data_IF_053342074224
#
_entry.id   IF_053342074224
#
_cell.length_a   1.000
_cell.length_b   1.000
_cell.length_c   1.000
_cell.angle_alpha   90.00
_cell.angle_beta   90.00
_cell.angle_gamma   90.00
#
_symmetry.space_group_name_H-M   'P 1'
#
loop_
_entity.id
_entity.type
_entity.pdbx_description
1 polymer ?
#
# COMPACT_ATOMS: atom_id res chain seq x y z
N UNK A 1 -24.98 27.58 51.84
CA UNK A 1 -26.01 27.45 50.38
C UNK A 1 -25.71 26.01 49.75
N UNK A 2 -27.15 25.58 50.16
CA UNK A 2 -27.00 23.77 48.95
C UNK A 2 -27.94 23.99 48.04
N UNK A 3 -27.94 23.90 46.77
CA UNK A 3 -29.23 23.67 46.24
C UNK A 3 -29.36 22.38 45.38
N UNK A 4 -30.25 21.98 45.99
CA UNK A 4 -30.11 20.54 45.38
C UNK A 4 -30.93 20.48 43.88
N UNK A 5 -30.92 19.84 42.93
CA UNK A 5 -31.37 19.60 41.83
C UNK A 5 -31.89 18.39 41.41
N UNK A 6 -33.28 17.98 41.73
CA UNK A 6 -34.10 16.80 41.53
C UNK A 6 -34.05 16.88 40.04
N UNK A 7 -33.93 15.25 39.38
CA UNK A 7 -33.94 14.89 37.81
C UNK A 7 -35.24 13.81 38.30
N UNK A 8 -36.16 13.63 37.27
CA UNK A 8 -37.25 13.30 37.36
C UNK A 8 -37.38 11.93 36.87
N UNK A 9 -37.73 10.87 36.96
CA UNK A 9 -38.14 9.48 36.39
C UNK A 9 -39.13 9.76 35.35
N UNK A 10 -39.62 9.36 34.34
CA UNK A 10 -40.41 9.47 33.47
C UNK A 10 -40.43 7.53 32.73
N UNK A 11 -41.67 7.22 33.48
CA UNK A 11 -42.28 5.42 33.35
C UNK A 11 -43.02 5.80 32.45
N UNK A 12 -42.55 4.68 31.46
CA UNK A 12 -43.34 4.59 29.86
C UNK A 12 -44.14 3.14 30.17
N UNK A 13 -45.50 3.58 30.00
CA UNK A 13 -46.36 2.40 30.25
C UNK A 13 -46.67 1.55 28.59
N UNK A 14 -46.25 0.55 28.38
CA UNK A 14 -46.97 -0.18 27.53
C UNK A 14 -48.40 -0.88 27.36
N UNK A 15 -49.39 -0.52 26.94
CA UNK A 15 -50.80 -0.81 27.20
C UNK A 15 -50.89 -2.32 25.76
N UNK A 16 -50.97 -3.64 26.13
CA UNK A 16 -51.18 -4.34 24.67
C UNK A 16 -52.65 -4.89 24.97
N UNK A 17 -53.30 -4.49 23.79
CA UNK A 17 -54.43 -5.09 23.07
C UNK A 17 -54.14 -6.33 22.86
N UNK A 18 -55.23 -7.44 23.21
CA UNK A 18 -55.14 -8.70 23.00
C UNK A 18 -56.16 -9.06 21.51
N UNK A 19 -55.67 -9.72 20.04
CA UNK A 19 -56.39 -10.07 19.70
C UNK A 19 -56.26 -11.46 19.84
N UNK A 20 -57.20 -12.23 19.85
CA UNK A 20 -58.09 -13.56 20.10
C UNK A 20 -57.80 -14.01 18.79
N UNK A 21 -56.93 -14.81 17.67
CA UNK A 21 -57.01 -15.61 16.76
C UNK A 21 -57.42 -16.75 16.98
N UNK A 22 -58.56 -18.24 16.44
CA UNK A 22 -58.78 -19.25 16.26
C UNK A 22 -57.54 -19.98 15.48
N UNK A 23 -56.63 -20.73 16.01
CA UNK A 23 -56.02 -21.63 15.60
C UNK A 23 -56.89 -22.85 15.12
N UNK A 24 -56.17 -23.12 13.86
CA UNK A 24 -56.44 -24.08 13.14
C UNK A 24 -55.18 -25.01 13.02
N UNK A 25 -55.41 -26.68 14.08
CA UNK A 25 -53.54 -26.52 13.67
C UNK A 25 -53.77 -27.41 12.84
N UNK A 26 -52.44 -27.28 12.35
CA UNK A 26 -51.92 -28.23 10.64
C UNK A 26 -51.24 -29.06 11.31
N UNK A 27 -51.06 -30.71 11.45
CA UNK A 27 -50.17 -31.39 11.91
C UNK A 27 -48.68 -30.93 11.49
N UNK A 28 -47.67 -30.67 12.69
CA UNK A 28 -46.08 -30.42 12.26
C UNK A 28 -45.95 -31.97 12.40
N UNK A 29 -44.84 -32.22 11.01
CA UNK A 29 -43.96 -32.83 10.61
C UNK A 29 -42.88 -32.60 11.38
N UNK A 30 -42.53 -32.79 12.60
CA UNK A 30 -41.04 -33.00 13.66
C UNK A 30 -40.11 -33.67 12.46
N UNK A 31 -39.34 -32.59 11.98
CA UNK A 31 -38.24 -32.74 10.87
C UNK A 31 -37.08 -33.43 11.84
N UNK A 32 -36.65 -34.97 11.63
CA UNK A 32 -36.01 -35.96 12.64
C UNK A 32 -34.76 -34.93 12.00
N UNK A 33 -33.62 -34.37 13.10
CA UNK A 33 -32.39 -33.39 12.49
C UNK A 33 -31.70 -34.76 12.35
N UNK A 34 -31.32 -35.13 11.00
CA UNK A 34 -30.02 -35.99 10.85
C UNK A 34 -28.67 -35.02 11.38
N UNK A 35 -28.30 -35.55 12.46
CA UNK A 35 -27.06 -34.64 12.80
C UNK A 35 -26.19 -35.17 11.78
N UNK A 36 -25.35 -34.44 10.77
CA UNK A 36 -24.62 -34.71 10.36
C UNK A 36 -23.08 -34.37 10.66
N UNK A 37 -22.32 -35.26 11.40
CA UNK A 37 -21.36 -34.86 12.08
C UNK A 37 -19.96 -34.27 11.13
N UNK A 38 -20.03 -33.16 11.25
CA UNK A 38 -19.48 -31.80 10.50
C UNK A 38 -18.00 -32.14 10.80
N UNK A 39 -17.28 -33.17 9.89
CA UNK A 39 -15.94 -33.68 10.56
C UNK A 39 -14.79 -32.54 10.73
N UNK A 40 -14.50 -32.34 11.87
CA UNK A 40 -13.89 -30.87 12.49
C UNK A 40 -12.13 -30.82 11.63
N UNK A 41 -12.35 -29.73 10.34
CA UNK A 41 -11.52 -29.69 9.50
C UNK A 41 -10.08 -30.01 10.66
N UNK A 42 -9.14 -30.44 10.07
CA UNK A 42 -8.20 -30.56 11.15
C UNK A 42 -7.31 -29.16 11.00
N UNK A 43 -6.93 -28.57 11.98
CA UNK A 43 -6.22 -26.88 11.38
C UNK A 43 -5.12 -27.44 10.50
N UNK A 44 -5.21 -26.79 9.48
CA UNK A 44 -3.93 -26.69 8.19
C UNK A 44 -3.11 -26.13 9.07
N UNK A 45 -2.26 -26.76 9.70
CA UNK A 45 -0.60 -26.09 9.99
C UNK A 45 -0.24 -24.88 9.33
N UNK A 46 -0.38 -23.77 9.69
CA UNK A 46 -0.17 -22.62 9.11
C UNK A 46 1.68 -22.52 8.89
N UNK A 47 2.29 -22.52 7.67
CA UNK A 47 3.51 -22.95 7.60
C UNK A 47 4.45 -21.50 8.58
N UNK A 48 5.40 -21.83 9.32
CA UNK A 48 5.49 -20.82 10.64
C UNK A 48 6.98 -20.45 9.19
N UNK A 49 7.40 -19.17 9.25
CA UNK A 49 8.61 -18.78 8.65
C UNK A 49 9.90 -19.37 8.72
N UNK A 50 10.40 -19.69 7.59
CA UNK A 50 11.68 -20.62 7.94
C UNK A 50 12.24 -19.81 7.78
N UNK A 51 13.48 -19.77 9.04
CA UNK A 51 14.36 -18.61 9.63
C UNK A 51 15.97 -18.82 8.29
N UNK A 52 16.48 -17.95 7.95
CA UNK A 52 17.34 -17.81 6.89
C UNK A 52 18.63 -19.15 8.21
N UNK A 53 19.74 -19.56 7.28
CA UNK A 53 20.31 -20.54 8.24
C UNK A 53 21.67 -19.34 8.58
N UNK A 54 21.84 -19.81 9.31
CA UNK A 54 22.55 -18.69 10.69
C UNK A 54 23.67 -18.74 9.92
N UNK A 55 24.49 -17.29 9.66
CA UNK A 55 26.38 -18.08 9.51
C UNK A 55 26.80 -17.99 10.87
N UNK A 56 27.98 -18.61 10.53
CA UNK A 56 29.20 -18.37 11.43
C UNK A 56 29.12 -17.22 12.29
N UNK A 57 29.18 -16.92 13.82
CA UNK A 57 28.95 -15.45 14.16
C UNK A 57 30.06 -14.66 13.44
N UNK A 58 29.69 -13.68 12.91
CA UNK A 58 30.54 -13.00 12.54
C UNK A 58 31.20 -11.86 13.59
N UNK A 59 32.22 -10.90 13.91
CA UNK A 59 32.87 -10.34 14.53
C UNK A 59 31.93 -9.16 15.10
N UNK A 60 31.45 -8.33 14.13
CA UNK A 60 30.76 -7.50 14.11
C UNK A 60 28.85 -8.37 14.03
N UNK A 61 27.70 -6.73 13.91
CA UNK A 61 26.27 -7.44 14.27
C UNK A 61 26.24 -8.80 12.91
N UNK A 62 24.90 -9.31 13.55
CA UNK A 62 24.60 -10.90 12.60
C UNK A 62 23.27 -10.54 12.35
N UNK A 63 23.35 -10.87 10.93
CA UNK A 63 21.84 -10.93 10.28
C UNK A 63 21.28 -12.04 10.43
N UNK A 64 20.20 -12.08 11.29
CA UNK A 64 19.62 -13.05 11.44
C UNK A 64 18.47 -13.26 10.75
N UNK A 65 17.38 -12.41 9.87
CA UNK A 65 16.44 -12.56 8.70
C UNK A 65 16.93 -11.62 7.72
N UNK A 66 16.79 -12.15 6.63
CA UNK A 66 16.68 -11.49 5.49
C UNK A 66 15.53 -12.29 4.59
N UNK A 67 14.64 -10.97 4.38
CA UNK A 67 13.23 -11.48 3.12
C UNK A 67 12.55 -10.30 3.23
N UNK A 68 11.35 -10.81 2.13
CA UNK A 68 10.33 -9.67 2.08
C UNK A 68 9.47 -10.12 3.21
N UNK A 69 8.51 -9.03 3.49
CA UNK A 69 7.23 -9.02 3.97
C UNK A 69 6.32 -8.17 2.53
N UNK A 70 4.90 -9.11 2.57
CA UNK A 70 4.01 -8.85 2.02
C UNK A 70 3.60 -6.69 1.82
N UNK A 71 2.35 -6.29 1.31
CA UNK A 71 2.11 -5.21 1.43
C UNK A 71 1.18 -4.72 2.67
N UNK A 72 0.98 -5.95 3.40
CA UNK A 72 -0.11 -6.10 4.36
C UNK A 72 1.09 -6.56 5.62
N UNK A 73 2.03 -6.31 5.98
CA UNK A 73 3.11 -6.61 6.52
C UNK A 73 3.67 -7.84 6.94
N UNK A 74 2.67 -8.87 6.54
CA UNK A 74 2.90 -10.40 6.66
C UNK A 74 4.31 -11.19 6.31
N UNK A 75 5.65 -11.68 6.75
CA UNK A 75 6.60 -12.53 6.03
C UNK A 75 6.44 -13.17 4.74
N UNK A 76 6.69 -13.09 4.16
CA UNK A 76 6.67 -14.35 2.56
C UNK A 76 7.59 -15.22 2.85
N UNK A 77 7.08 -16.65 2.17
CA UNK A 77 8.44 -17.43 2.42
C UNK A 77 9.05 -17.29 0.63
N UNK A 78 10.09 -18.17 0.94
CA UNK A 78 10.80 -17.92 -0.24
C UNK A 78 9.96 -18.94 -0.79
N UNK A 79 10.35 -19.23 -2.21
CA UNK A 79 9.91 -20.16 -3.34
C UNK A 79 10.69 -21.25 -3.22
N UNK A 80 12.16 -21.14 -2.66
CA UNK A 80 13.37 -21.82 -3.17
C UNK A 80 14.51 -21.07 -2.63
N UNK A 81 15.75 -21.66 -3.22
CA UNK A 81 16.83 -21.66 -3.64
C UNK A 81 17.33 -21.23 -4.42
N UNK A 82 18.42 -20.22 -4.61
CA UNK A 82 19.36 -20.74 -6.10
C UNK A 82 20.71 -21.28 -6.39
N UNK A 83 21.38 -21.72 -7.20
CA UNK A 83 22.75 -22.22 -7.18
C UNK A 83 23.79 -22.06 -6.61
N UNK A 84 23.54 -20.62 -5.35
CA UNK A 84 24.44 -20.28 -4.56
C UNK A 84 23.93 -20.31 -3.26
N UNK A 85 22.98 -21.08 -2.90
CA UNK A 85 22.20 -21.28 -2.22
C UNK A 85 21.08 -20.37 -1.28
N UNK A 86 21.05 -18.85 -2.41
CA UNK A 86 20.57 -17.79 -1.86
C UNK A 86 18.61 -18.28 -2.23
N UNK A 87 18.10 -17.76 -0.85
CA UNK A 87 16.65 -17.87 -0.63
C UNK A 87 16.00 -17.23 -1.87
N UNK A 88 15.36 -17.31 -2.54
CA UNK A 88 14.39 -16.79 -3.90
C UNK A 88 12.43 -16.45 -3.12
N UNK A 89 12.89 -14.89 -3.41
CA UNK A 89 11.09 -14.81 -3.30
C UNK A 89 10.78 -14.03 -4.36
N UNK A 90 9.41 -14.83 -4.81
CA UNK A 90 9.13 -14.28 -6.18
C UNK A 90 8.19 -13.42 -5.80
N UNK A 91 7.85 -12.31 -6.56
CA UNK A 91 6.59 -11.16 -6.33
C UNK A 91 6.12 -11.05 -7.71
N UNK A 92 5.06 -10.85 -7.76
CA UNK A 92 4.54 -10.55 -9.18
C UNK A 92 4.75 -8.79 -9.31
N UNK A 93 4.67 -8.35 -10.64
CA UNK A 93 4.67 -7.12 -10.88
C UNK A 93 3.61 -6.09 -10.52
N UNK A 94 3.94 -5.07 -10.04
CA UNK A 94 3.32 -4.61 -9.70
C UNK A 94 2.62 -4.33 -7.82
N UNK A 95 3.35 -5.46 -7.36
CA UNK A 95 2.77 -5.44 -5.77
C UNK A 95 3.53 -5.07 -4.72
N UNK A 96 2.85 -4.09 -4.16
CA UNK A 96 3.91 -3.27 -2.66
C UNK A 96 4.73 -4.78 -2.50
N UNK A 97 5.70 -4.07 -1.14
CA UNK A 97 6.34 -5.32 -0.22
C UNK A 97 7.46 -4.20 0.94
N UNK A 98 7.67 -5.13 1.43
CA UNK A 98 8.99 -4.45 2.45
C UNK A 98 9.91 -5.55 2.32
N UNK A 99 11.36 -4.88 2.33
CA UNK A 99 12.63 -5.58 2.69
C UNK A 99 12.41 -5.43 3.72
N UNK A 100 12.82 -6.51 4.41
CA UNK A 100 13.21 -6.95 5.99
C UNK A 100 14.21 -7.29 6.06
N UNK A 101 14.97 -6.46 6.76
CA UNK A 101 16.48 -6.72 7.98
C UNK A 101 16.55 -7.35 9.07
N UNK A 102 16.78 -8.49 10.10
CA UNK A 102 16.90 -8.37 11.15
C UNK A 102 18.22 -8.47 11.37
N UNK A 103 18.83 -7.65 12.56
CA UNK A 103 20.37 -8.52 13.01
C UNK A 103 19.83 -8.32 14.52
N UNK A 104 21.22 -9.50 15.39
CA UNK A 104 21.47 -9.49 16.14
C UNK A 104 23.01 -9.16 16.79
N UNK A 105 23.38 -8.98 18.62
CA UNK A 105 24.80 -8.77 18.07
C UNK A 105 25.82 -9.61 17.74
N UNK A 106 27.00 -9.25 17.71
CA UNK A 106 28.08 -10.80 17.19
C UNK A 106 28.80 -11.33 18.18
N UNK A 107 30.10 -11.48 18.09
CA UNK A 107 31.08 -11.77 19.21
C UNK A 107 31.14 -10.66 19.45
N UNK A 108 31.61 -9.80 19.13
CA UNK A 108 31.19 -8.00 19.86
C UNK A 108 30.79 -7.88 21.40
N UNK A 109 29.89 -8.85 21.03
CA UNK A 109 28.67 -8.50 22.17
C UNK A 109 27.81 -7.44 22.29
N UNK A 110 28.33 -6.06 21.00
CA UNK A 110 27.35 -5.19 21.22
C UNK A 110 26.54 -4.78 20.21
N UNK A 111 25.26 -4.29 20.99
CA UNK A 111 24.12 -3.81 19.96
C UNK A 111 24.16 -3.47 18.58
N UNK A 112 23.31 -4.23 17.91
CA UNK A 112 23.27 -3.91 16.28
C UNK A 112 23.58 -2.29 16.59
N UNK A 113 24.05 -1.24 15.67
CA UNK A 113 23.47 0.06 14.89
C UNK A 113 22.09 -0.09 13.99
N UNK A 114 21.66 1.22 14.45
CA UNK A 114 20.38 1.34 14.03
C UNK A 114 20.43 2.30 12.95
N UNK A 115 21.67 2.71 11.96
CA UNK A 115 21.69 3.93 11.18
C UNK A 115 21.04 3.50 10.20
N UNK A 116 20.00 3.58 9.36
CA UNK A 116 20.19 3.09 7.95
C UNK A 116 20.54 4.36 6.69
N UNK A 117 21.12 5.70 7.15
CA UNK A 117 21.08 6.26 6.14
C UNK A 117 22.89 7.52 7.48
N UNK A 118 23.80 7.66 6.51
CA UNK A 118 24.93 8.32 7.48
C UNK A 118 25.34 8.65 5.99
N UNK A 119 25.40 9.74 5.59
CA UNK A 119 25.84 10.36 4.27
C UNK A 119 26.77 11.56 4.45
N UNK A 120 27.87 11.06 3.28
CA UNK A 120 28.70 12.49 3.13
C UNK A 120 29.21 12.76 2.07
N UNK A 121 29.16 13.52 1.01
CA UNK A 121 29.66 13.37 -0.37
C UNK A 121 31.08 13.83 -0.56
N UNK A 122 31.34 13.53 0.39
CA UNK A 122 33.07 13.97 0.18
C UNK A 122 33.68 13.24 0.82
N UNK A 123 33.23 12.16 1.72
CA UNK A 123 33.90 11.25 2.46
C UNK A 123 32.64 9.39 2.46
N UNK A 124 33.28 8.51 1.87
CA UNK A 124 32.68 7.54 1.29
C UNK A 124 32.88 6.71 2.83
N UNK A 125 33.62 7.05 3.35
CA UNK A 125 33.82 6.27 5.34
C UNK A 125 32.93 6.44 5.82
N UNK A 126 32.12 7.96 5.48
CA UNK A 126 30.83 7.95 6.37
C UNK A 126 29.70 6.95 5.88
N UNK A 127 29.13 5.77 6.66
CA UNK A 127 28.24 5.00 6.19
C UNK A 127 27.08 4.96 7.18
N UNK A 128 25.89 3.97 6.93
CA UNK A 128 25.01 3.38 8.17
C UNK A 128 25.83 2.49 8.62
N UNK A 129 24.72 1.62 9.97
CA UNK A 129 24.84 0.80 10.01
C UNK A 129 24.29 -0.79 9.51
N UNK A 130 23.42 -0.14 8.75
CA UNK A 130 22.75 -1.21 7.75
C UNK A 130 23.45 -0.83 6.12
N UNK A 131 24.02 -1.61 5.80
CA UNK A 131 24.54 -1.38 4.61
C UNK A 131 23.98 -2.54 3.27
N UNK A 132 23.24 -1.90 2.60
CA UNK A 132 22.76 -3.11 1.28
C UNK A 132 22.80 -2.03 0.00
N UNK A 133 22.88 -3.22 -0.72
CA UNK A 133 23.07 -3.05 -1.97
C UNK A 133 22.53 -4.28 -2.92
N UNK A 134 22.15 -3.77 -4.32
CA UNK A 134 21.26 -4.25 -5.57
C UNK A 134 22.15 -4.61 -6.40
N UNK A 135 21.74 -5.70 -7.56
CA UNK A 135 22.33 -5.89 -8.24
C UNK A 135 21.72 -5.46 -9.62
N UNK A 136 21.01 -4.59 -9.39
CA UNK A 136 20.45 -4.15 -11.06
C UNK A 136 19.81 -2.95 -10.15
N UNK A 137 19.47 -2.28 -11.19
CA UNK A 137 18.81 -0.50 -10.49
C UNK A 137 17.55 -1.17 -10.22
N UNK A 138 17.26 -0.19 -9.39
CA UNK A 138 15.81 -0.06 -8.71
C UNK A 138 15.24 1.09 -9.07
N UNK A 139 14.15 0.89 -9.82
CA UNK A 139 13.44 2.84 -10.47
C UNK A 139 13.97 3.02 -11.76
N UNK A 140 14.61 4.05 -11.93
CA UNK A 140 15.05 4.81 -12.66
C UNK A 140 16.78 4.32 -12.88
N UNK A 141 17.31 3.87 -11.23
CA UNK A 141 18.92 3.87 -11.76
C UNK A 141 19.62 5.05 -10.99
N UNK A 142 18.49 6.12 -10.75
CA UNK A 142 19.32 7.01 -10.11
C UNK A 142 20.32 6.84 -9.46
N UNK A 143 22.07 7.89 -9.20
CA UNK A 143 22.84 8.02 -8.21
C UNK A 143 22.79 8.48 -7.50
N UNK A 144 21.37 10.17 -7.68
CA UNK A 144 21.32 11.03 -6.55
C UNK A 144 20.93 10.22 -5.15
N UNK A 145 21.17 10.77 -4.20
CA UNK A 145 21.39 9.76 -2.88
C UNK A 145 19.66 10.44 -1.95
N UNK A 146 19.20 9.84 -1.87
CA UNK A 146 17.70 10.09 -1.14
C UNK A 146 16.84 10.80 -2.17
N UNK A 147 16.95 10.65 -3.61
CA UNK A 147 15.64 11.54 -4.32
C UNK A 147 14.99 10.28 -3.77
N UNK A 148 14.27 10.12 -2.42
CA UNK A 148 12.97 9.61 -2.38
C UNK A 148 11.93 10.70 -2.27
N UNK A 149 12.00 11.18 -2.66
CA UNK A 149 11.41 12.97 -2.44
C UNK A 149 9.86 13.21 -3.42
N UNK A 150 9.26 13.22 -3.28
CA UNK A 150 7.78 13.81 -4.72
C UNK A 150 8.23 14.02 -5.60
N UNK A 151 9.04 15.39 -5.73
CA UNK A 151 9.90 15.98 -6.85
C UNK A 151 10.36 15.09 -7.73
N UNK A 152 11.53 14.55 -7.13
CA UNK A 152 12.49 13.81 -7.71
C UNK A 152 12.69 12.12 -6.49
N UNK A 153 11.54 11.55 -7.27
CA UNK A 153 11.45 10.09 -7.54
C UNK A 153 12.66 9.52 -7.94
N UNK A 154 13.90 9.67 -7.85
CA UNK A 154 14.61 8.58 -8.48
C UNK A 154 14.49 6.88 -7.77
N UNK A 155 15.16 6.35 -8.41
CA UNK A 155 15.31 5.04 -8.11
C UNK A 155 16.84 4.71 -7.14
N UNK A 156 17.65 3.22 -7.57
CA UNK A 156 18.67 3.10 -6.81
C UNK A 156 19.59 2.19 -7.70
N UNK A 157 21.01 2.75 -7.49
CA UNK A 157 22.18 2.34 -8.29
C UNK A 157 22.21 1.27 -8.27
N UNK A 158 22.60 0.12 -9.34
CA UNK A 158 23.66 -1.41 -8.90
C UNK A 158 24.72 -1.11 -8.29
N UNK A 159 25.19 -2.55 -8.09
CA UNK A 159 26.43 -2.46 -7.50
C UNK A 159 26.34 -4.40 -7.98
N UNK A 160 27.26 -4.07 -9.19
CA UNK A 160 27.34 -6.46 -9.17
C UNK A 160 28.72 -6.34 -10.48
N UNK A 161 28.93 -7.70 -9.07
CA UNK A 161 28.95 -7.56 -7.99
C UNK A 161 28.88 -7.19 -6.72
N UNK A 162 28.16 -7.20 -5.86
CA UNK A 162 27.95 -6.29 -4.56
C UNK A 162 29.50 -6.86 -4.03
N UNK A 163 30.02 -5.43 -3.76
CA UNK A 163 30.89 -5.09 -3.59
C UNK A 163 31.23 -4.06 -1.93
N UNK A 164 32.21 -3.58 -1.06
CA UNK A 164 32.04 -2.75 -0.23
C UNK A 164 32.91 -2.18 0.29
N UNK A 165 33.80 -1.47 -1.47
CA UNK A 165 35.11 -0.92 -1.62
C UNK A 165 34.78 0.39 -0.90
N UNK A 166 35.66 1.27 -0.28
CA UNK A 166 35.27 2.38 0.46
C UNK A 166 35.52 3.57 -0.89
N UNK A 167 34.22 3.66 -1.77
CA UNK A 167 34.82 4.59 -2.91
C UNK A 167 32.69 5.34 -2.96
N UNK A 168 32.92 6.71 -3.00
CA UNK A 168 31.83 7.54 -2.93
C UNK A 168 30.86 6.89 -3.33
N UNK A 169 30.79 6.76 -5.27
CA UNK A 169 29.67 5.70 -5.94
C UNK A 169 28.77 4.47 -4.81
N UNK A 170 29.45 3.32 -3.93
CA UNK A 170 29.36 2.59 -3.38
C UNK A 170 28.50 3.25 -1.85
N UNK A 171 29.52 4.05 -1.48
CA UNK A 171 28.72 4.80 -0.32
C UNK A 171 27.54 5.63 -0.83
N UNK A 172 27.06 6.07 -2.19
CA UNK A 172 25.78 6.69 -2.25
C UNK A 172 25.03 5.41 -2.43
N UNK A 173 25.12 4.69 -3.28
CA UNK A 173 24.35 2.97 -3.15
C UNK A 173 23.85 2.80 -2.43
N UNK A 174 24.39 2.69 -0.88
CA UNK A 174 24.44 1.98 0.03
C UNK A 174 23.68 3.11 1.10
N UNK A 175 23.31 4.17 0.99
CA UNK A 175 22.67 5.25 1.58
C UNK A 175 21.83 5.49 0.67
N UNK A 176 21.69 5.72 -0.60
CA UNK A 176 20.29 6.23 -1.66
C UNK A 176 19.30 4.89 -1.07
N UNK A 177 19.82 3.66 -0.90
CA UNK A 177 19.11 2.42 -0.36
C UNK A 177 18.26 2.63 0.94
N UNK A 178 19.05 3.24 1.83
CA UNK A 178 19.40 3.31 2.88
C UNK A 178 18.70 3.89 3.61
N UNK A 179 18.33 5.03 2.92
CA UNK A 179 17.05 6.29 3.48
C UNK A 179 15.47 6.14 3.13
N UNK A 180 15.52 4.98 2.31
CA UNK A 180 14.17 4.15 2.08
C UNK A 180 13.85 3.28 3.40
N UNK A 181 14.40 3.40 4.32
CA UNK A 181 13.94 1.77 5.72
C UNK A 181 13.91 3.01 6.60
N UNK A 182 12.71 3.17 7.08
CA UNK A 182 11.47 4.14 8.44
C UNK A 182 11.83 3.33 9.06
N UNK A 183 11.99 3.70 10.17
CA UNK A 183 12.06 3.68 11.56
C UNK A 183 10.90 3.66 12.16
N UNK A 184 9.88 3.64 12.20
CA UNK A 184 8.43 3.91 12.50
C UNK A 184 7.74 5.47 12.51
N UNK A 185 8.71 6.53 12.84
CA UNK A 185 8.73 7.76 12.96
C UNK A 185 8.88 8.77 11.68
N UNK A 186 8.99 8.49 10.68
CA UNK A 186 9.05 9.10 9.44
C UNK A 186 10.77 9.23 9.00
N UNK A 187 11.88 8.74 9.38
CA UNK A 187 13.63 8.53 9.85
C UNK A 187 13.73 7.08 9.50
N UNK A 188 15.15 7.50 8.64
CA UNK A 188 15.49 6.35 7.96
C UNK A 188 16.52 5.27 9.40
N UNK A 189 16.29 4.25 9.24
CA UNK A 189 16.37 3.63 10.43
C UNK A 189 15.67 2.23 10.78
N UNK A 190 16.87 1.62 11.56
CA UNK A 190 16.41 0.37 12.51
C UNK A 190 15.28 0.99 13.29
N UNK A 191 14.61 -0.66 13.88
CA UNK A 191 13.79 -0.58 15.04
C UNK A 191 14.02 -1.06 15.66
N UNK A 192 13.52 -1.32 17.17
CA UNK A 192 13.31 -2.22 18.29
C UNK A 192 12.27 -3.36 18.19
N UNK A 193 12.29 -4.43 18.91
CA UNK A 193 11.76 -5.67 18.97
C UNK A 193 10.09 -4.60 19.74
N UNK A 194 9.87 -3.81 20.43
CA UNK A 194 8.64 -3.00 20.45
C UNK A 194 8.22 -2.24 19.01
N UNK A 195 8.60 -2.30 18.34
CA UNK A 195 8.46 -1.27 17.27
C UNK A 195 8.46 -2.13 15.40
N UNK A 196 8.25 -3.57 15.71
CA UNK A 196 8.34 -4.11 14.33
C UNK A 196 7.69 -3.89 13.55
N UNK A 197 7.50 -4.31 12.35
CA UNK A 197 7.02 -3.53 11.45
C UNK A 197 6.51 -5.21 10.33
N UNK A 198 6.79 -6.36 11.21
CA UNK A 198 6.42 -7.48 10.11
C UNK A 198 5.04 -7.52 11.33
N UNK A 199 3.95 -8.18 10.39
CA UNK A 199 2.56 -8.47 11.02
C UNK A 199 2.29 -10.30 11.19
N UNK A 200 1.70 -10.66 12.19
CA UNK A 200 1.61 -12.08 12.26
C UNK A 200 0.42 -12.67 12.42
N UNK A 201 -0.18 -13.73 12.02
CA UNK A 201 -1.54 -14.25 12.39
C UNK A 201 -2.38 -14.30 12.95
N UNK A 202 -1.26 -13.91 14.79
CA UNK A 202 -2.07 -13.92 15.65
C UNK A 202 -2.59 -12.24 15.78
N UNK A 203 -2.01 -11.35 14.92
CA UNK A 203 -2.20 -10.08 14.80
C UNK A 203 -1.26 -8.71 15.56
N UNK A 204 -0.24 -9.29 15.95
CA UNK A 204 0.74 -8.64 16.30
C UNK A 204 1.84 -8.41 15.54
N UNK A 205 2.58 -7.16 16.39
CA UNK A 205 3.61 -7.53 15.36
C UNK A 205 5.02 -7.38 16.24
N UNK A 206 5.79 -8.18 15.22
CA UNK A 206 7.11 -8.97 16.24
C UNK A 206 8.32 -9.11 15.20
N UNK A 207 9.57 -9.38 15.49
CA UNK A 207 10.34 -9.90 14.96
C UNK A 207 10.04 -11.31 14.46
N UNK A 208 10.51 -11.46 12.64
CA UNK A 208 11.07 -12.74 12.65
C UNK A 208 11.64 -14.13 13.40
N UNK A 209 12.82 -13.68 13.14
CA UNK A 209 13.46 -13.87 14.31
C UNK A 209 13.31 -13.54 15.87
N UNK A 210 13.04 -14.54 16.75
CA UNK A 210 13.04 -13.99 18.18
C UNK A 210 13.84 -13.72 18.83
N UNK A 211 15.25 -14.30 18.35
CA UNK A 211 16.23 -13.91 18.92
C UNK A 211 17.34 -12.65 18.38
N UNK A 212 16.48 -11.54 16.92
CA UNK A 212 17.43 -10.26 16.90
C UNK A 212 16.48 -9.24 17.69
N UNK A 213 17.81 -8.05 17.92
CA UNK A 213 17.66 -7.11 18.99
C UNK A 213 17.17 -5.76 18.29
N UNK A 214 16.94 -6.20 16.37
CA UNK A 214 17.04 -4.88 15.81
C UNK A 214 16.35 -4.92 14.71
N UNK A 215 15.59 -4.60 13.52
CA UNK A 215 14.42 -4.60 12.50
C UNK A 215 14.78 -3.60 11.72
N UNK A 216 15.13 -3.51 10.35
CA UNK A 216 15.20 -2.66 9.25
C UNK A 216 13.91 -2.99 8.26
N UNK A 217 13.41 -2.09 8.24
CA UNK A 217 12.14 -2.01 6.89
C UNK A 217 11.95 -1.33 5.68
N UNK A 218 12.13 -1.55 5.04
CA UNK A 218 12.08 -0.68 3.54
C UNK A 218 10.81 -0.80 2.73
N UNK A 219 9.79 0.14 2.55
CA UNK A 219 8.81 0.25 1.61
C UNK A 219 9.03 -0.35 0.44
N UNK A 220 9.24 -1.18 -0.69
CA UNK A 220 9.56 -0.55 -2.25
C UNK A 220 8.25 -0.54 -2.56
N UNK A 221 8.24 0.80 -3.36
CA UNK A 221 7.33 1.52 -3.71
C UNK A 221 7.43 1.29 -5.47
N UNK A 222 6.46 1.96 -6.08
CA UNK A 222 6.50 2.02 -7.51
C UNK A 222 7.77 2.38 -8.34
N UNK A 223 8.43 3.67 -7.59
CA UNK A 223 9.20 4.71 -8.19
C UNK A 223 10.26 3.98 -8.06
N UNK A 224 10.80 2.92 -7.16
CA UNK A 224 11.97 1.93 -6.96
C UNK A 224 11.68 0.78 -7.06
N UNK A 225 10.93 0.53 -7.53
CA UNK A 225 10.17 -1.31 -7.50
C UNK A 225 11.35 -2.06 -8.53
N UNK A 226 11.71 -2.88 -7.71
CA UNK A 226 12.76 -4.19 -8.28
C UNK A 226 11.91 -4.19 -10.24
N UNK A 227 13.53 -4.36 -11.06
CA UNK A 227 12.92 -4.86 -12.42
C UNK A 227 13.05 -6.08 -12.86
N UNK A 228 11.96 -6.50 -13.98
CA UNK A 228 11.30 -7.65 -13.92
C UNK A 228 12.78 -8.80 -14.04
N UNK A 229 12.46 -9.79 -13.56
CA UNK A 229 13.98 -10.87 -13.49
C UNK A 229 14.22 -10.76 -12.28
N UNK A 230 15.26 -11.51 -12.28
CA UNK A 230 16.31 -11.76 -11.14
C UNK A 230 17.10 -10.53 -10.36
N UNK A 231 16.99 -9.56 -9.38
CA UNK A 231 17.98 -9.08 -8.70
C UNK A 231 18.34 -9.59 -7.11
N UNK A 232 19.99 -9.66 -7.12
CA UNK A 232 20.58 -9.93 -6.13
C UNK A 232 20.14 -8.83 -4.72
N UNK A 233 19.85 -8.85 -3.69
CA UNK A 233 20.40 -8.01 -2.45
C UNK A 233 21.11 -8.75 -1.45
N UNK A 234 21.84 -7.88 -1.38
CA UNK A 234 23.05 -8.06 -0.16
C UNK A 234 23.08 -7.08 0.48
N UNK A 235 22.89 -7.46 1.65
CA UNK A 235 23.43 -6.57 3.19
C UNK A 235 24.78 -7.12 3.80
N UNK A 236 24.70 -6.36 5.03
CA UNK A 236 25.71 -6.50 6.41
C UNK A 236 24.82 -5.32 7.31
N UNK A 237 25.41 -5.44 8.24
CA UNK A 237 25.00 -4.74 9.33
C UNK A 237 26.62 -4.48 10.34
N UNK A 238 26.54 -3.63 10.93
CA UNK A 238 27.39 -2.89 11.56
C UNK A 238 26.85 -2.80 13.17
N UNK A 239 27.69 -3.35 14.48
CA UNK A 239 27.12 -2.66 15.76
C UNK A 239 27.58 -1.97 15.87
N UNK A 240 27.20 -1.04 16.96
CA UNK A 240 27.53 0.57 17.75
C UNK A 240 29.26 0.80 17.64
N UNK A 241 29.98 -0.17 17.83
CA UNK A 241 31.45 0.36 17.55
C UNK A 241 32.04 0.17 16.41
N UNK A 242 30.74 0.33 15.15
CA UNK A 242 31.12 0.18 13.76
C UNK A 242 31.77 -1.11 13.30
N UNK A 243 32.06 -2.53 13.99
CA UNK A 243 32.57 -3.50 13.59
C UNK A 243 31.76 -4.41 12.14
N UNK A 244 31.65 -4.54 11.36
CA UNK A 244 31.08 -4.98 10.29
C UNK A 244 30.91 -6.25 10.49
N UNK A 245 29.55 -7.07 10.26
CA UNK A 245 29.39 -8.22 10.18
C UNK A 245 29.55 -9.17 8.33
N UNK A 246 28.82 -10.36 8.92
CA UNK A 246 29.10 -10.98 7.55
C UNK A 246 28.14 -10.64 6.39
N UNK A 247 28.02 -10.38 5.30
CA UNK A 247 27.59 -10.41 4.41
C UNK A 247 25.96 -11.69 4.38
N UNK A 248 24.67 -11.00 3.88
CA UNK A 248 23.66 -12.05 3.79
C UNK A 248 23.57 -11.77 2.14
N UNK A 249 22.40 -12.19 1.42
CA UNK A 249 22.26 -12.49 0.30
C UNK A 249 20.43 -13.02 0.11
N UNK A 250 20.12 -12.61 -0.37
CA UNK A 250 18.52 -13.36 -1.24
C UNK A 250 18.23 -12.65 -2.78
N UNK A 251 17.63 -13.61 -3.57
CA UNK A 251 17.05 -13.05 -4.71
C UNK A 251 15.87 -12.80 -4.49
N UNK A 252 14.96 -11.78 -5.13
CA UNK A 252 14.09 -11.20 -5.29
C UNK A 252 13.76 -11.46 -6.85
N UNK A 253 12.74 -12.10 -7.06
CA UNK A 253 12.43 -12.69 -8.63
C UNK A 253 11.17 -11.96 -9.01
N UNK A 254 11.23 -10.77 -9.48
CA UNK A 254 10.11 -10.06 -10.24
C UNK A 254 9.35 -10.85 -11.77
N UNK A 255 8.61 -11.57 -11.71
CA UNK A 255 8.14 -12.90 -12.73
C UNK A 255 6.43 -11.64 -13.49
N UNK A 256 6.92 -10.96 -14.39
CA UNK A 256 5.40 -10.34 -15.36
C UNK A 256 4.55 -11.77 -15.61
N UNK A 257 4.79 -12.78 -15.75
CA UNK A 257 4.35 -13.79 -15.93
C UNK A 257 4.84 -15.00 -15.33
N UNK A 258 4.49 -15.21 -13.65
CA UNK A 258 4.36 -15.74 -12.86
C UNK A 258 2.64 -15.77 -12.21
N UNK A 259 2.31 -16.74 -13.52
CA UNK A 259 1.19 -17.44 -13.76
C UNK A 259 0.66 -17.75 -12.38
N UNK A 260 -0.82 -17.22 -12.49
CA UNK A 260 -1.57 -18.80 -11.65
C UNK A 260 -1.22 -20.07 -11.55
N UNK A 261 -1.13 -20.85 -10.95
CA UNK A 261 -0.73 -22.83 -10.95
C UNK A 261 -1.99 -22.86 -11.77
N UNK A 262 -0.91 -23.02 -13.40
CA UNK A 262 -1.82 -23.40 -14.89
C UNK A 262 -2.66 -24.22 -14.28
N UNK A 263 -4.00 -23.33 -14.71
CA UNK A 263 -5.51 -24.76 -14.98
C UNK A 263 -4.90 -24.47 -16.44
N UNK A 264 -4.46 -25.65 -17.33
CA UNK A 264 -4.57 -25.47 -19.08
C UNK A 264 -5.63 -25.36 -19.95
N UNK A 265 -5.40 -23.68 -20.20
CA UNK A 265 -6.33 -23.41 -20.96
C UNK A 265 -5.97 -22.70 -22.11
N UNK A 266 -6.30 -22.78 -23.80
CA UNK A 266 -5.91 -22.67 -24.74
C UNK A 266 -5.47 -21.03 -25.13
N UNK A 267 -4.87 -20.54 -26.55
CA UNK A 267 -4.11 -19.38 -26.89
C UNK A 267 -4.71 -18.65 -27.50
N UNK A 268 -4.22 -17.29 -27.27
CA UNK A 268 -5.35 -16.25 -27.85
C UNK A 268 -3.80 -15.22 -28.50
N UNK A 269 -3.99 -14.61 -29.96
CA UNK A 269 -3.03 -13.75 -29.83
C UNK A 269 -3.06 -12.41 -30.31
N UNK A 270 -1.22 -11.98 -29.93
CA UNK A 270 -1.20 -10.69 -30.03
C UNK A 270 -0.93 -9.72 -31.09
N UNK A 271 -1.26 -8.41 -30.66
CA UNK A 271 -0.67 -7.02 -32.06
C UNK A 271 -0.12 -6.55 -30.81
N UNK A 272 0.84 -5.80 -31.20
CA UNK A 272 1.36 -4.97 -31.17
C UNK A 272 1.18 -3.68 -31.56
N UNK A 273 1.46 -2.51 -30.69
CA UNK A 273 1.36 -1.24 -31.86
C UNK A 273 1.86 -0.32 -31.19
N UNK A 274 2.24 1.03 -31.66
CA UNK A 274 3.61 1.81 -31.12
C UNK A 274 3.15 3.16 -31.23
N UNK A 275 3.28 3.74 -30.07
CA UNK A 275 2.67 5.23 -29.91
C UNK A 275 3.45 6.32 -30.38
N UNK A 276 2.86 7.28 -30.99
CA UNK A 276 3.34 8.48 -31.17
C UNK A 276 3.22 9.48 -29.82
N UNK A 277 3.71 10.26 -29.36
CA UNK A 277 3.30 11.47 -28.64
C UNK A 277 2.39 12.51 -29.37
N UNK A 278 1.15 12.68 -28.75
CA UNK A 278 0.10 13.43 -29.14
C UNK A 278 -0.61 14.50 -28.10
N UNK A 279 -0.67 15.71 -28.92
CA UNK A 279 -0.99 16.64 -27.96
C UNK A 279 -2.10 16.85 -27.15
N UNK A 280 -2.35 17.51 -26.17
CA UNK A 280 -3.23 17.94 -24.85
C UNK A 280 -4.73 17.70 -25.70
N UNK A 281 -5.35 16.90 -25.37
CA UNK A 281 -6.70 16.61 -25.23
C UNK A 281 -7.92 17.89 -25.10
N UNK A 282 -8.78 17.86 -26.09
CA UNK A 282 -9.77 18.87 -25.17
C UNK A 282 -10.42 18.14 -24.51
N UNK A 283 -11.35 19.24 -23.33
CA UNK A 283 -11.99 18.51 -22.37
C UNK A 283 -12.94 17.01 -22.15
N UNK A 284 -12.20 16.08 -21.66
CA UNK A 284 -13.31 14.63 -22.04
C UNK A 284 -14.99 15.17 -21.87
N UNK A 285 -15.65 14.43 -22.76
CA UNK A 285 -17.00 14.58 -22.41
C UNK A 285 -17.79 14.28 -21.18
N UNK A 286 -18.76 14.74 -20.46
CA UNK A 286 -19.77 14.00 -19.48
C UNK A 286 -19.68 11.89 -19.47
N UNK A 287 -18.85 11.47 -18.21
CA UNK A 287 -19.23 10.43 -17.81
C UNK A 287 -19.72 10.12 -16.50
N UNK A 288 -20.10 8.84 -16.02
CA UNK A 288 -20.48 8.02 -15.37
C UNK A 288 -19.56 7.14 -14.39
N UNK A 289 -19.57 7.22 -13.17
CA UNK A 289 -18.87 5.94 -12.59
C UNK A 289 -19.41 5.14 -12.57
N UNK A 290 -18.70 3.82 -13.32
CA UNK A 290 -18.95 2.50 -13.61
C UNK A 290 -18.77 1.73 -12.38
N UNK A 291 -17.74 2.19 -11.88
CA UNK A 291 -17.09 1.10 -10.49
C UNK A 291 -16.46 2.36 -9.47
N UNK A 292 -16.85 2.38 -7.95
CA UNK A 292 -16.04 3.19 -6.44
C UNK A 292 -15.65 1.62 -5.27
N UNK A 293 -14.85 1.73 -4.86
CA UNK A 293 -14.16 1.34 -3.96
C UNK A 293 -12.94 1.43 -3.69
N UNK A 294 -12.55 0.19 -2.69
CA UNK A 294 -11.16 0.20 -2.96
C UNK A 294 -10.53 -1.29 -3.10
N UNK A 295 -9.10 -1.55 -3.26
CA UNK A 295 -8.35 -2.70 -3.72
C UNK A 295 -7.46 -3.04 -2.56
N UNK A 296 -6.66 -3.56 -1.89
CA UNK A 296 -6.16 -4.00 -0.98
C UNK A 296 -4.45 -3.63 -1.25
N UNK A 297 -3.46 -3.96 -0.84
CA UNK A 297 -2.36 -2.89 -1.11
C UNK A 297 -1.58 -3.93 -2.34
N UNK A 298 -2.02 -5.21 -2.31
CA UNK A 298 -1.37 -6.36 -3.19
C UNK A 298 -2.19 -6.10 -4.66
N UNK A 299 -2.96 -4.98 -4.77
CA UNK A 299 -4.27 -4.31 -5.90
C UNK A 299 -5.40 -5.65 -6.12
N UNK A 300 -5.87 -6.31 -5.55
CA UNK A 300 -6.83 -7.18 -5.16
C UNK A 300 -8.20 -6.22 -4.67
N UNK A 301 -9.22 -6.02 -5.60
CA UNK A 301 -10.26 -5.27 -5.29
C UNK A 301 -11.05 -5.83 -3.73
N UNK A 302 -11.10 -4.95 -2.62
CA UNK A 302 -12.06 -5.42 -1.85
C UNK A 302 -13.28 -5.61 -2.08
N UNK A 303 -14.20 -6.72 -1.20
CA UNK A 303 -15.89 -6.12 -1.38
C UNK A 303 -16.18 -5.90 -0.04
N UNK A 304 -17.24 -5.02 -0.57
CA UNK A 304 -18.11 -3.99 0.54
C UNK A 304 -17.92 -5.10 2.49
N UNK A 305 -17.74 -4.75 2.96
CA UNK A 305 -18.33 -5.55 4.29
C UNK A 305 -20.34 -5.04 4.13
N UNK A 306 -20.48 -4.38 4.15
CA UNK A 306 -22.13 -4.20 4.02
C UNK A 306 -22.59 -2.24 3.24
N UNK A 307 -23.44 -1.74 3.54
CA UNK A 307 -24.12 -0.91 3.52
C UNK A 307 -24.39 0.10 4.79
N UNK A 308 -24.17 1.07 4.78
CA UNK A 308 -25.02 2.31 6.02
C UNK A 308 -26.59 2.34 5.87
N UNK A 309 -26.66 3.13 6.46
CA UNK A 309 -27.77 3.68 6.44
C UNK A 309 -28.33 4.63 5.16
N UNK A 310 -27.56 5.18 4.35
CA UNK A 310 -27.93 5.87 3.05
C UNK A 310 -27.48 4.21 2.14
N UNK A 311 -27.57 3.70 2.91
CA UNK A 311 -27.40 2.47 1.08
C UNK A 311 -26.03 2.49 0.67
N UNK A 312 -24.87 3.33 1.09
CA UNK A 312 -23.23 3.66 0.70
C UNK A 312 -22.48 2.13 1.03
N UNK A 313 -21.83 1.67 -0.09
CA UNK A 313 -21.06 0.78 0.33
C UNK A 313 -20.03 0.82 1.49
N UNK A 314 -19.78 0.07 2.42
CA UNK A 314 -18.58 0.42 3.52
C UNK A 314 -17.93 -0.70 3.50
N UNK A 315 -16.70 -0.35 3.34
CA UNK A 315 -15.41 -1.14 3.38
C UNK A 315 -14.50 -0.41 4.76
N UNK A 316 -14.04 -1.95 5.05
CA UNK A 316 -13.47 -1.94 6.30
C UNK A 316 -11.64 -1.99 5.95
N UNK A 317 -10.73 -1.50 6.88
CA UNK A 317 -9.72 -1.46 6.78
C UNK A 317 -8.84 -0.94 8.25
N UNK A 318 -7.90 -2.05 8.38
CA UNK A 318 -6.84 -1.72 9.84
C UNK A 318 -6.48 -0.58 9.36
N UNK A 319 -5.73 0.03 10.89
CA UNK A 319 -5.10 1.13 10.51
C UNK A 319 -3.67 0.52 10.25
N UNK A 320 -2.73 1.48 9.56
CA UNK A 320 -1.53 1.07 9.05
C UNK A 320 -1.50 0.40 7.96
N UNK A 321 -2.46 -0.65 7.61
CA UNK A 321 -2.63 -1.20 6.29
C UNK A 321 -3.01 -0.44 5.15
N UNK A 322 -1.90 -0.13 4.04
CA UNK A 322 -2.60 0.61 2.80
C UNK A 322 -3.46 0.08 2.12
N UNK A 323 -3.83 0.77 1.09
CA UNK A 323 -4.73 0.42 -0.20
C UNK A 323 -5.25 1.49 -1.14
N UNK A 324 -5.47 1.18 -2.00
CA UNK A 324 -5.76 1.63 -3.52
C UNK A 324 -6.95 2.43 -3.35
N UNK A 325 -7.48 3.45 -3.72
CA UNK A 325 -8.69 4.05 -3.79
C UNK A 325 -8.87 3.84 -5.21
N UNK A 326 -9.97 3.25 -5.52
CA UNK A 326 -9.99 2.94 -7.37
C UNK A 326 -11.79 3.67 -7.64
N UNK A 327 -11.51 4.67 -8.81
CA UNK A 327 -12.63 4.65 -9.35
C UNK A 327 -12.83 4.85 -10.90
N UNK A 328 -13.85 3.88 -11.42
CA UNK A 328 -13.70 3.86 -12.72
C UNK A 328 -14.53 4.15 -13.59
N UNK A 329 -14.46 4.83 -14.69
CA UNK A 329 -15.70 5.49 -15.18
C UNK A 329 -15.97 5.12 -17.10
N UNK A 330 -17.02 5.08 -16.86
CA UNK A 330 -17.37 5.02 -18.60
C UNK A 330 -17.92 6.18 -19.37
N UNK A 331 -18.05 6.21 -20.41
CA UNK A 331 -18.77 7.30 -21.22
C UNK A 331 -20.13 7.70 -20.83
N UNK A 332 -20.78 8.45 -21.01
CA UNK A 332 -22.57 8.39 -21.03
C UNK A 332 -22.95 8.01 -22.36
N UNK A 333 -24.38 7.28 -22.61
CA UNK A 333 -24.57 6.93 -23.62
C UNK A 333 -24.47 8.07 -24.64
N UNK A 334 -23.90 7.90 -26.08
CA UNK A 334 -23.54 8.65 -27.26
C UNK A 334 -22.10 9.97 -26.94
N UNK A 335 -21.79 9.29 -26.09
CA UNK A 335 -19.90 9.85 -25.99
C UNK A 335 -19.20 9.03 -26.15
N UNK A 336 -18.17 9.14 -27.08
CA UNK A 336 -16.72 7.88 -27.13
C UNK A 336 -16.11 7.68 -26.52
N UNK A 337 -15.64 9.12 -25.19
CA UNK A 337 -14.63 9.06 -24.63
C UNK A 337 -14.87 9.75 -23.50
N UNK A 338 -14.36 9.70 -21.86
CA UNK A 338 -14.47 10.13 -20.74
C UNK A 338 -12.70 10.86 -20.78
N UNK A 339 -12.69 12.25 -20.00
CA UNK A 339 -12.11 12.89 -19.43
C UNK A 339 -11.15 11.92 -18.72
N UNK A 340 -9.61 12.24 -18.76
CA UNK A 340 -8.87 11.15 -17.57
C UNK A 340 -7.84 12.02 -17.10
N UNK A 341 -7.65 13.64 -17.14
CA UNK A 341 -7.42 14.11 -15.83
C UNK A 341 -7.76 13.84 -14.28
N UNK A 342 -6.62 13.27 -13.57
CA UNK A 342 -7.12 13.63 -12.39
C UNK A 342 -6.82 14.96 -11.43
N UNK A 343 -5.95 16.05 -12.32
CA UNK A 343 -5.85 16.74 -11.79
C UNK A 343 -5.58 17.79 -12.52
N UNK A 344 -5.49 18.94 -12.41
CA UNK A 344 -6.48 20.62 -13.00
C UNK A 344 -6.45 21.58 -12.42
N UNK A 345 -5.80 22.56 -12.01
CA UNK A 345 -5.96 23.32 -10.86
C UNK A 345 -5.05 25.23 -11.31
N UNK A 346 -6.43 25.46 -10.78
CA UNK A 346 -5.84 27.33 -10.65
C UNK A 346 -6.63 27.45 -9.41
N UNK A 347 -5.22 27.99 -8.71
CA UNK A 347 -5.59 29.00 -7.21
C UNK A 347 -6.75 30.08 -7.21
N UNK A 348 -6.61 30.72 -8.36
CA UNK A 348 -7.71 31.87 -8.43
C UNK A 348 -9.14 31.17 -9.10
N UNK A 349 -9.36 30.41 -9.99
CA UNK A 349 -10.21 29.74 -11.03
C UNK A 349 -10.84 28.75 -10.06
N UNK A 350 -12.02 28.55 -9.29
CA UNK A 350 -12.54 27.59 -8.70
C UNK A 350 -13.53 26.60 -9.71
N UNK A 351 -13.02 26.87 -10.59
CA UNK A 351 -13.98 25.77 -12.19
C UNK A 351 -13.09 25.54 -12.79
N UNK A 352 -11.98 25.66 -12.73
CA UNK A 352 -10.83 25.09 -13.03
C UNK A 352 -10.85 23.57 -12.10
N UNK A 353 -10.95 22.39 -12.50
CA UNK A 353 -11.15 21.40 -11.96
C UNK A 353 -10.97 20.34 -13.16
N UNK A 354 -10.64 18.96 -12.44
CA UNK A 354 -9.74 17.67 -12.74
C UNK A 354 -11.64 16.94 -13.83
N UNK A 355 -10.88 16.08 -14.64
CA UNK A 355 -12.22 15.21 -14.85
C UNK A 355 -12.51 14.42 -13.94
N UNK A 356 -11.78 13.61 -12.97
CA UNK A 356 -11.97 12.97 -11.77
C UNK A 356 -12.53 13.98 -10.53
N UNK A 357 -13.62 13.99 -9.89
CA UNK A 357 -13.46 14.67 -8.98
C UNK A 357 -13.88 13.88 -7.58
N UNK A 358 -13.04 14.11 -6.72
CA UNK A 358 -13.07 12.85 -5.22
C UNK A 358 -12.94 14.32 -4.07
N UNK A 359 -14.08 14.15 -3.12
CA UNK A 359 -13.98 14.51 -1.76
C UNK A 359 -14.26 13.86 -0.64
N UNK A 360 -13.86 14.15 0.62
CA UNK A 360 -13.85 13.55 1.80
C UNK A 360 -14.26 13.79 2.89
N UNK A 361 -15.24 13.35 3.51
CA UNK A 361 -15.75 14.06 4.84
C UNK A 361 -14.82 14.47 5.91
N UNK A 362 -13.40 14.22 6.20
CA UNK A 362 -12.92 13.84 7.16
C UNK A 362 -11.46 14.31 6.56
N UNK A 363 -10.88 15.49 6.99
CA UNK A 363 -8.69 15.05 6.36
C UNK A 363 -8.25 13.62 7.10
N UNK A 364 -7.50 13.77 5.75
CA UNK A 364 -6.42 12.61 5.56
C UNK A 364 -5.15 13.15 5.86
N UNK A 365 -4.24 12.42 6.84
CA UNK A 365 -2.90 12.73 7.28
C UNK A 365 -3.55 14.26 8.08
N UNK A 366 -2.47 15.00 7.82
CA UNK A 366 -2.72 16.24 9.03
C UNK A 366 -4.06 17.11 8.50
N UNK A 367 -4.58 17.12 7.41
CA UNK A 367 -5.69 18.06 6.88
C UNK A 367 -5.06 19.21 5.90
N UNK A 368 -3.80 19.12 5.71
CA UNK A 368 -3.29 20.53 4.93
C UNK A 368 -4.11 21.20 4.03
N UNK A 369 -4.66 22.29 3.60
CA UNK A 369 -5.11 22.64 2.68
C UNK A 369 -4.42 22.89 1.21
N UNK A 370 -3.03 22.83 1.49
CA UNK A 370 -1.85 22.91 0.39
C UNK A 370 -2.32 22.40 -0.89
N UNK A 371 -2.82 22.45 -1.90
CA UNK A 371 -2.58 21.82 -3.07
C UNK A 371 -1.15 20.93 -3.60
N UNK A 372 -1.52 19.99 -3.82
CA UNK A 372 -0.58 19.00 -4.53
C UNK A 372 1.03 19.33 -3.00
N UNK A 373 0.56 19.17 -2.24
CA UNK A 373 1.76 18.81 -0.68
C UNK A 373 1.94 17.28 -0.57
N UNK A 374 1.40 16.86 -1.48
CA UNK A 374 1.85 15.41 -1.41
C UNK A 374 3.56 15.67 -2.38
N UNK A 375 4.34 16.57 -1.66
CA UNK A 375 6.15 16.70 -2.01
C UNK A 375 6.70 16.47 -1.04
N UNK A 376 8.03 16.48 -1.16
CA UNK A 376 9.10 16.75 0.07
C UNK A 376 9.04 18.52 0.06
N UNK A 377 9.36 19.11 0.97
CA UNK A 377 10.18 18.73 2.48
C UNK A 377 8.19 18.37 3.05
N UNK A 378 7.46 18.92 2.45
CA UNK A 378 5.90 19.10 3.05
C UNK A 378 5.07 17.69 3.29
N UNK A 379 4.72 16.58 3.60
CA UNK A 379 4.37 15.35 3.29
C UNK A 379 2.80 16.18 3.81
N UNK A 380 1.70 16.90 3.33
CA UNK A 380 0.53 16.97 3.46
C UNK A 380 -0.30 16.06 3.09
N UNK A 381 -2.05 16.06 3.74
CA UNK A 381 -2.72 15.49 4.40
C UNK A 381 -3.50 16.45 3.17
N UNK A 382 -5.05 15.62 3.17
CA UNK A 382 -5.55 16.59 2.53
C UNK A 382 -6.93 16.77 2.76
N UNK A 383 -7.15 17.72 2.89
CA UNK A 383 -8.22 19.17 3.65
C UNK A 383 -9.83 18.41 3.39
N UNK A 384 -10.83 18.65 4.23
CA UNK A 384 -11.63 17.71 4.54
C UNK A 384 -13.47 18.62 3.32
N UNK A 385 -13.90 18.14 3.00
CA UNK A 385 -15.61 19.07 2.92
C UNK A 385 -16.02 18.12 3.49
N UNK A 386 -16.77 18.53 4.34
CA UNK A 386 -17.96 18.19 4.94
C UNK A 386 -19.29 19.07 5.35
N UNK A 387 -20.33 18.62 5.46
CA UNK A 387 -20.58 17.45 4.32
C UNK A 387 -20.04 17.75 2.92
N UNK A 388 -19.98 16.43 2.69
CA UNK A 388 -19.28 16.42 0.96
C UNK A 388 -20.23 17.45 0.28
N UNK A 389 -19.76 18.13 -0.29
CA UNK A 389 -20.73 18.98 -1.86
C UNK A 389 -19.12 19.27 -3.08
N UNK A 390 -19.96 19.39 -3.42
CA UNK A 390 -18.39 19.72 -5.29
C UNK A 390 -19.06 21.77 -5.46
N UNK A 391 -19.47 22.10 -4.53
CA UNK A 391 -19.68 23.59 -5.14
C UNK A 391 -18.25 24.04 -5.25
N UNK A 392 -18.69 25.28 -6.55
CA UNK A 392 -17.74 26.02 -7.35
C UNK A 392 -16.92 27.41 -6.45
N UNK A 393 -16.21 26.26 -4.91
CA UNK A 393 -15.42 27.23 -4.16
C UNK A 393 -14.40 26.79 -4.00
N UNK A 394 -13.42 27.70 -4.11
CA UNK A 394 -11.83 27.73 -3.95
C UNK A 394 -11.23 26.14 -2.86
N UNK A 395 -11.92 26.23 -1.43
CA UNK A 395 -11.67 25.54 -0.91
C UNK A 395 -11.74 24.05 -1.38
N UNK A 396 -12.83 24.21 -2.26
CA UNK A 396 -13.50 22.94 -2.60
C UNK A 396 -13.01 22.33 -3.68
N UNK A 397 -12.60 23.46 -4.09
CA UNK A 397 -11.45 23.18 -5.65
C UNK A 397 -10.08 22.60 -5.16
N UNK A 398 -9.46 23.01 -4.00
CA UNK A 398 -8.44 22.83 -3.58
C UNK A 398 -8.24 21.38 -2.83
N UNK A 399 -9.57 20.90 -2.18
CA UNK A 399 -9.56 19.73 -1.95
C UNK A 399 -9.40 18.82 -3.11
N UNK A 400 -10.33 18.47 -3.75
CA UNK A 400 -10.40 18.20 -5.69
C UNK A 400 -8.91 17.89 -6.08
N UNK A 401 -8.32 18.89 -5.94
CA UNK A 401 -7.13 18.78 -7.28
C UNK A 401 -5.97 18.70 -5.97
N UNK A 402 -5.97 18.69 -4.37
CA UNK A 402 -5.24 18.13 -3.30
C UNK A 402 -5.53 16.52 -3.36
N UNK A 403 -6.26 15.83 -3.37
CA UNK A 403 -6.83 14.43 -3.59
C UNK A 403 -6.44 13.60 -4.75
N UNK A 404 -6.55 15.02 -5.89
CA UNK A 404 -6.40 14.50 -7.62
C UNK A 404 -5.04 14.12 -8.10
N UNK A 405 -4.02 14.96 -7.45
CA UNK A 405 -2.91 14.61 -7.48
C UNK A 405 -1.99 13.54 -6.94
N UNK A 406 -2.72 12.86 -5.78
CA UNK A 406 -2.34 11.44 -5.49
C UNK A 406 -2.82 10.55 -6.43
N UNK A 407 -3.68 10.76 -7.26
CA UNK A 407 -3.96 9.11 -8.44
C UNK A 407 -2.93 9.50 -9.44
N UNK A 408 -2.32 8.27 -9.65
CA UNK A 408 -1.28 8.13 -10.57
C UNK A 408 -1.47 7.12 -11.63
N UNK A 409 -0.99 7.61 -13.12
CA UNK A 409 -1.22 6.57 -14.33
C UNK A 409 -0.41 5.22 -14.29
N UNK A 410 0.76 5.01 -13.02
CA UNK A 410 1.50 4.58 -13.18
C UNK A 410 3.13 4.56 -13.28
N UNK A 411 3.24 5.98 -14.14
CA UNK A 411 4.21 6.97 -14.87
C UNK A 411 4.84 8.20 -13.56
N UNK A 412 4.20 8.17 -12.65
CA UNK A 412 3.97 9.34 -12.11
C UNK A 412 3.22 10.19 -12.43
N UNK A 413 2.13 10.35 -13.89
CA UNK A 413 0.94 11.68 -13.38
C UNK A 413 -0.28 11.35 -13.24
N UNK A 414 -1.06 12.55 -12.48
CA UNK A 414 -2.10 12.72 -12.19
C UNK A 414 -3.19 12.30 -13.46
N UNK A 415 -3.39 10.93 -13.97
CA UNK A 415 -3.89 10.86 -14.91
C UNK A 415 -4.95 9.46 -14.40
N UNK A 416 -5.62 9.07 -15.34
CA UNK A 416 -6.51 7.63 -15.55
C UNK A 416 -5.86 7.04 -16.28
N UNK A 417 -6.15 5.63 -15.99
CA UNK A 417 -5.58 4.61 -16.74
C UNK A 417 -6.25 3.60 -17.80
N UNK A 418 -5.61 3.57 -19.15
CA UNK A 418 -6.26 2.57 -19.76
C UNK A 418 -6.48 1.29 -19.35
N UNK A 419 -7.24 0.36 -20.25
CA UNK A 419 -7.14 -1.28 -19.69
C UNK A 419 -5.97 -1.41 -19.86
N UNK A 420 -4.87 -1.47 -20.48
CA UNK A 420 -3.81 -2.17 -20.22
C UNK A 420 -2.94 -1.95 -19.59
N UNK A 421 -3.07 -1.31 -18.70
CA UNK A 421 -2.18 -0.31 -17.43
C UNK A 421 -3.43 -0.41 -16.48
N UNK A 422 -4.47 -1.04 -16.22
CA UNK A 422 -5.06 -1.17 -14.62
C UNK A 422 -4.71 -1.37 -13.59
N UNK A 423 -5.02 -1.00 -12.56
CA UNK A 423 -4.32 -1.40 -11.15
C UNK A 423 -5.09 -1.76 -10.58
N UNK A 424 -6.06 -2.81 -10.82
CA UNK A 424 -6.72 -3.72 -9.70
C UNK A 424 -6.46 -5.18 -10.28
N UNK A 425 -5.80 -5.83 -9.63
CA UNK A 425 -5.28 -7.55 -9.76
C UNK A 425 -6.51 -8.26 -9.50
N UNK A 426 -6.80 -9.34 -10.69
CA UNK A 426 -7.59 -10.24 -10.23
C UNK A 426 -6.58 -11.98 -9.95
N UNK A 427 -8.12 -12.34 -9.83
CA UNK A 427 -7.33 -14.09 -9.37
C UNK A 427 -6.91 -14.73 -10.08
N UNK A 428 -7.03 -14.60 -11.72
CA UNK A 428 -6.42 -15.06 -12.64
C UNK A 428 -4.69 -14.47 -12.59
N UNK A 429 -4.36 -13.16 -12.39
CA UNK A 429 -3.45 -12.64 -11.98
C UNK A 429 -3.10 -11.44 -12.95
N UNK A 430 -3.91 -11.18 -13.79
CA UNK A 430 -3.76 -9.84 -14.55
C UNK A 430 -4.22 -8.95 -13.92
N UNK A 431 -4.00 -7.79 -14.47
CA UNK A 431 -4.61 -6.70 -14.28
C UNK A 431 -5.71 -6.07 -15.60
N UNK A 432 -7.25 -5.68 -14.62
CA UNK A 432 -8.21 -5.37 -15.55
C UNK A 432 -9.15 -4.07 -14.72
N UNK A 433 -9.83 -3.88 -15.41
CA UNK A 433 -11.19 -2.89 -15.02
C UNK A 433 -11.52 -4.29 -13.96
N UNK A 434 -12.35 -3.17 -12.70
CA UNK A 434 -13.69 -3.98 -12.38
C UNK A 434 -14.95 -3.96 -13.00
N UNK A 435 -15.02 -3.45 -13.64
CA UNK A 435 -16.41 -2.99 -14.77
C UNK A 435 -16.03 -2.77 -15.83
N UNK A 436 -16.28 -4.33 -16.72
CA UNK A 436 -15.89 -4.13 -17.89
C UNK A 436 -16.30 -3.51 -19.03
N UNK A 437 -17.29 -2.36 -18.58
CA UNK A 437 -17.62 -1.50 -19.67
C UNK A 437 -16.78 -0.14 -19.12
N UNK A 438 -16.38 0.02 -18.10
CA UNK A 438 -15.45 1.03 -18.09
C UNK A 438 -14.17 1.53 -19.02
N UNK A 439 -14.14 2.23 -19.14
CA UNK A 439 -12.93 2.83 -20.04
C UNK A 439 -11.36 3.47 -19.74
N UNK A 440 -12.03 4.16 -18.42
CA UNK A 440 -10.77 4.58 -17.40
C UNK A 440 -10.86 3.92 -16.14
N UNK A 441 -9.15 3.65 -15.25
CA UNK A 441 -9.53 3.59 -14.67
C UNK A 441 -8.49 4.28 -13.40
N UNK A 442 -8.99 5.13 -12.55
CA UNK A 442 -7.77 6.27 -11.57
C UNK A 442 -7.78 5.26 -10.21
N UNK A 443 -6.30 5.59 -10.05
CA UNK A 443 -5.80 4.32 -8.90
C UNK A 443 -5.02 5.59 -7.93
N UNK A 444 -5.63 5.78 -7.01
CA UNK A 444 -4.54 6.51 -5.74
C UNK A 444 -4.31 5.21 -4.30
N UNK A 445 -2.99 5.61 -4.40
CA UNK A 445 -2.48 4.43 -3.29
C UNK A 445 -2.09 5.33 -2.17
N UNK A 446 -3.29 4.85 -0.76
CA UNK A 446 -3.48 5.34 0.01
C UNK A 446 -2.31 4.77 1.18
N UNK A 447 -1.15 6.02 1.38
CA UNK A 447 -0.27 5.47 2.23
C UNK A 447 -0.37 6.43 3.43
N UNK A 448 0.76 6.01 4.51
CA UNK A 448 0.06 6.92 6.30
C UNK A 448 0.37 8.09 5.91
N UNK A 449 1.44 9.17 5.03
CA UNK A 449 1.27 10.05 5.32
C UNK A 449 -0.31 11.00 5.18
N UNK A 450 -0.89 10.54 4.27
CA UNK A 450 -2.67 10.74 4.35
C UNK A 450 -3.64 9.93 4.54
N UNK A 451 -3.26 8.85 5.43
CA UNK A 451 -4.18 7.85 5.70
C UNK A 451 -5.26 8.67 5.93
N UNK A 452 -5.85 7.72 6.01
CA UNK A 452 -7.44 7.84 6.68
C UNK A 452 -7.47 7.62 8.13
N UNK A 453 -8.46 8.82 8.95
CA UNK A 453 -8.42 8.78 10.12
C UNK A 453 -9.34 7.55 10.82
N UNK A 454 -9.22 7.01 11.79
CA UNK A 454 -10.20 6.07 12.92
C UNK A 454 -11.25 6.52 12.27
N UNK A 455 -12.01 5.23 12.53
CA UNK A 455 -13.36 5.27 12.60
C UNK A 455 -14.01 5.65 10.73
N UNK A 456 -15.51 6.12 10.50
CA UNK A 456 -15.47 6.76 9.02
C UNK A 456 -15.71 7.37 8.74
N UNK A 457 -14.90 7.41 7.29
CA UNK A 457 -14.90 8.75 5.85
C UNK A 457 -15.57 8.70 4.95
N UNK A 458 -16.38 9.39 4.98
CA UNK A 458 -17.40 9.42 3.91
C UNK A 458 -16.47 9.98 2.21
N UNK A 459 -16.66 9.20 0.91
CA UNK A 459 -15.56 9.69 0.20
C UNK A 459 -16.69 9.44 -1.18
N UNK A 460 -16.64 10.70 -1.67
CA UNK A 460 -17.52 11.30 -2.53
C UNK A 460 -16.78 11.64 -3.97
N UNK A 461 -17.20 10.82 -4.99
CA UNK A 461 -16.77 10.89 -6.17
C UNK A 461 -17.57 10.77 -7.30
N UNK A 462 -17.05 11.98 -8.41
CA UNK A 462 -17.88 12.23 -9.67
C UNK A 462 -16.71 12.08 -10.79
N UNK A 463 -17.26 11.76 -12.17
CA UNK A 463 -16.47 12.08 -13.62
C UNK A 463 -17.82 13.57 -13.60
N UNK A 464 -16.44 14.79 -14.12
CA UNK A 464 -16.63 15.96 -14.63
C UNK A 464 -18.63 15.87 -14.86
N UNK A 465 -19.70 16.59 -14.37
CA UNK A 465 -20.73 16.79 -15.14
C UNK A 465 -21.26 15.51 -14.48
N UNK A 466 -20.88 14.41 -14.26
CA UNK A 466 -21.59 13.34 -14.28
C UNK A 466 -22.35 13.28 -12.67
N UNK A 467 -23.48 12.03 -12.29
CA UNK A 467 -23.79 11.85 -10.68
C UNK A 467 -22.40 11.41 -9.87
N UNK A 468 -23.12 12.22 -8.60
CA UNK A 468 -22.39 11.66 -7.38
C UNK A 468 -22.26 10.12 -6.83
N UNK A 469 -21.39 9.15 -6.69
CA UNK A 469 -21.24 8.07 -6.26
C UNK A 469 -20.56 7.97 -4.91
N UNK A 470 -21.47 7.38 -3.74
CA UNK A 470 -20.32 7.34 -2.73
C UNK A 470 -20.18 6.28 -2.24
N UNK A 471 -19.16 5.53 -1.14
CA UNK A 471 -18.43 4.91 -0.36
C UNK A 471 -18.39 5.59 1.22
N UNK A 472 -17.97 4.60 1.62
CA UNK A 472 -17.94 4.79 3.14
C UNK A 472 -16.22 3.57 3.44
N UNK A 473 -15.55 4.66 4.13
CA UNK A 473 -13.93 3.68 4.29
C UNK A 473 -14.10 3.34 6.16
N UNK A 474 -14.13 3.10 6.20
CA UNK A 474 -14.18 2.15 8.14
C UNK A 474 -12.73 2.33 8.56
N UNK A 475 -11.62 2.90 9.26
CA UNK A 475 -10.79 2.65 9.67
C UNK A 475 -10.92 1.87 10.62
N UNK A 476 -10.36 0.25 11.47
CA UNK A 476 -10.77 -0.18 12.57
C UNK A 476 -8.76 -0.12 13.24
N UNK A 477 -8.87 0.03 14.41
CA UNK A 477 -7.81 -0.22 15.64
C UNK A 477 -7.54 -1.75 15.89
#
# INVERSE_FOLDING_TARGET
MVQRWMGAWVALGIVAAGCGGTIVGVPTMTPTVTVTHTRTRRPTNTPTPTTTPAPPLGPGANVTFFGLAAADDMPLQPIGTDGNGRLIYERRFGQGFSLVVEGRPGISHSPVGLSAFNYSPDDPAVRPDMQMLVSRPLGNGSTTVCDNTLHMFGGVPSVDPANYALTQHISDAINDLGCRFNNGTGNPGGRGPDDACTLFPDGEFHFVDPNSTAQFCGRVASPFGFPEGDTIATVRLSDQQGVVGATRQIVVRVNPNAGTPTTTGMPQPSTTATRTPTPVPPPGGPGEISYFGIAQADAMPLQSVGTDSEGRPVFERRIGRGFILVVEGKPLTGHRTIGNSAFNYDPIDPIVRPDLQVIVSRPLGDGSPTVCDNGDPVFGGVPAVDPPDFAERQATSDAINDLGCRFNDGTGNPSGRAQADACTLFGDGTFHFVDNTSTVQFCAAISGAYGFPRGETLVSARIREGAVRQIVIRITG
#
